data_IF_123397426640
#
_entry.id   IF_123397426640
#
_cell.length_a   1.000
_cell.length_b   1.000
_cell.length_c   1.000
_cell.angle_alpha   90.00
_cell.angle_beta   90.00
_cell.angle_gamma   90.00
#
_symmetry.space_group_name_H-M   'P 1'
#
loop_
_entity.id
_entity.type
_entity.pdbx_description
1 polymer ?
#
# COMPACT_ATOMS: atom_id res chain seq x y z
N UNK A 1 -1.41 -3.61 8.74
CA UNK A 1 0.38 -3.03 8.57
C UNK A 1 0.57 -3.44 7.19
N UNK A 2 1.64 -2.48 6.56
CA UNK A 2 2.20 -2.69 5.26
C UNK A 2 3.65 -3.49 5.64
N UNK A 3 3.78 -4.38 4.55
CA UNK A 3 4.69 -5.33 4.77
C UNK A 3 6.05 -5.41 3.86
N UNK A 4 6.23 -3.90 2.96
CA UNK A 4 7.11 -3.58 1.81
C UNK A 4 6.29 -4.60 0.53
N UNK A 5 7.47 -4.99 0.10
CA UNK A 5 7.63 -6.30 -1.23
C UNK A 5 6.85 -7.09 -0.65
N UNK A 6 6.64 -7.63 0.48
CA UNK A 6 5.84 -8.73 0.63
C UNK A 6 3.64 -8.07 0.66
N UNK A 7 3.96 -6.58 0.32
CA UNK A 7 2.68 -5.76 0.29
C UNK A 7 1.94 -5.38 1.47
N UNK A 8 0.81 -6.16 1.77
CA UNK A 8 -0.26 -5.09 3.50
C UNK A 8 -0.46 -6.13 4.25
N UNK A 9 -0.97 -6.37 5.21
CA UNK A 9 -1.84 -7.79 5.97
C UNK A 9 -2.95 -6.52 6.29
N UNK A 10 -4.32 -6.70 6.29
CA UNK A 10 -5.56 -6.29 6.82
C UNK A 10 -5.90 -7.00 7.94
N UNK A 11 -5.93 -6.22 9.56
CA UNK A 11 -6.52 -7.12 10.31
C UNK A 11 -8.28 -6.93 10.47
N UNK A 12 -9.07 -7.56 10.67
CA UNK A 12 -10.07 -7.34 10.55
C UNK A 12 -10.70 -8.14 12.18
N UNK A 13 -11.14 -6.88 13.27
CA UNK A 13 -11.90 -7.62 14.18
C UNK A 13 -12.78 -7.93 14.03
N UNK A 14 -13.36 -9.29 14.88
CA UNK A 14 -14.12 -10.16 14.81
C UNK A 14 -15.17 -10.01 16.36
N UNK A 15 -16.82 -10.18 16.15
CA UNK A 15 -17.23 -10.46 17.17
C UNK A 15 -16.96 -11.28 18.56
N UNK A 16 -16.44 -11.48 19.75
CA UNK A 16 -16.21 -12.62 20.31
C UNK A 16 -14.56 -12.71 20.41
N UNK A 17 -13.98 -11.75 20.01
CA UNK A 17 -12.45 -12.13 19.87
C UNK A 17 -11.31 -12.86 19.19
N UNK A 18 -12.26 -12.97 17.66
CA UNK A 18 -11.19 -13.11 16.63
C UNK A 18 -10.67 -11.90 16.24
N UNK A 19 -9.79 -12.09 15.44
CA UNK A 19 -9.10 -11.55 14.21
C UNK A 19 -8.93 -12.28 13.15
N UNK A 20 -9.50 -11.45 12.05
CA UNK A 20 -9.27 -11.78 10.75
C UNK A 20 -8.23 -11.14 10.12
N UNK A 21 -7.58 -11.87 9.26
CA UNK A 21 -5.93 -11.72 8.65
C UNK A 21 -6.25 -11.66 7.39
N UNK A 22 -6.48 -10.80 6.52
CA UNK A 22 -5.98 -11.24 4.81
C UNK A 22 -4.76 -10.68 4.46
N UNK A 23 -4.16 -11.45 3.81
CA UNK A 23 -2.70 -10.63 2.95
C UNK A 23 -3.17 -10.49 1.58
N UNK A 24 -2.84 -9.34 1.51
CA UNK A 24 -2.67 -8.56 0.21
C UNK A 24 -1.38 -8.60 -0.27
N UNK A 25 -1.13 -9.14 -1.25
CA UNK A 25 0.58 -9.31 -1.86
C UNK A 25 0.81 -8.09 -2.85
N UNK A 26 1.80 -7.70 -2.62
CA UNK A 26 2.33 -6.34 -3.82
C UNK A 26 2.80 -6.95 -5.04
N UNK A 27 2.43 -6.60 -6.13
CA UNK A 27 2.68 -6.68 -7.52
C UNK A 27 4.42 -6.51 -7.51
N UNK A 28 4.87 -7.65 -8.14
CA UNK A 28 6.15 -7.90 -8.59
C UNK A 28 6.61 -6.86 -9.15
N UNK A 29 7.71 -6.24 -8.99
CA UNK A 29 8.16 -4.62 -9.96
C UNK A 29 9.46 -4.41 -9.86
N UNK A 30 10.13 -4.34 -10.71
CA UNK A 30 11.22 -4.09 -10.82
C UNK A 30 11.98 -2.21 -9.75
N UNK A 31 12.36 -2.72 -9.21
CA UNK A 31 12.58 -1.14 -7.73
C UNK A 31 13.64 -0.79 -8.27
N UNK A 32 13.72 1.08 -8.43
CA UNK A 32 14.57 1.69 -9.27
C UNK A 32 15.05 2.72 -8.11
N UNK A 33 14.05 2.87 -7.06
CA UNK A 33 14.16 3.50 -6.32
C UNK A 33 13.03 3.42 -4.93
N UNK A 34 13.02 3.40 -3.90
CA UNK A 34 12.22 3.23 -3.13
C UNK A 34 11.64 4.62 -1.97
N UNK A 35 12.09 5.29 -2.87
CA UNK A 35 11.39 6.38 -1.98
C UNK A 35 10.25 7.45 -2.48
N UNK A 36 9.38 7.40 -1.34
CA UNK A 36 7.82 7.94 -1.37
C UNK A 36 7.22 6.54 -1.51
N UNK A 37 7.76 5.50 -1.44
CA UNK A 37 6.54 4.33 -1.51
C UNK A 37 5.55 4.38 -0.23
N UNK A 38 6.55 4.65 0.68
CA UNK A 38 5.23 5.09 1.93
C UNK A 38 4.03 5.48 1.54
N UNK A 39 4.34 7.19 1.23
CA UNK A 39 3.66 8.07 1.19
C UNK A 39 2.59 8.01 -0.16
N UNK A 40 2.83 7.68 -0.97
CA UNK A 40 2.45 6.90 -2.25
C UNK A 40 1.26 5.91 -1.75
N UNK A 41 1.86 5.04 -1.03
CA UNK A 41 0.62 4.15 -0.58
C UNK A 41 -0.48 4.99 0.39
N UNK A 42 -0.28 5.81 1.29
CA UNK A 42 -0.60 6.33 2.28
C UNK A 42 -1.77 7.70 1.21
N UNK A 43 -1.48 8.33 0.22
CA UNK A 43 -1.86 8.85 -0.17
C UNK A 43 -2.87 8.36 -0.85
N UNK A 44 -2.75 7.23 -1.60
CA UNK A 44 -3.89 6.16 -2.45
C UNK A 44 -4.62 5.83 -1.53
N UNK A 45 -4.17 5.03 -0.38
CA UNK A 45 -5.22 4.76 0.51
C UNK A 45 -6.69 5.76 1.19
N UNK A 46 -5.71 6.80 1.72
CA UNK A 46 -6.53 8.02 1.82
C UNK A 46 -7.72 8.52 1.14
N UNK A 47 -7.18 9.12 -0.74
CA UNK A 47 -7.92 9.21 -1.47
C UNK A 47 -9.12 8.12 -1.87
N UNK A 48 -8.77 6.89 -1.75
CA UNK A 48 -9.62 5.89 -1.88
C UNK A 48 -11.44 5.82 -0.37
N UNK A 49 -10.59 5.88 0.24
CA UNK A 49 -11.48 5.87 1.87
C UNK A 49 -12.41 7.13 1.31
N UNK A 50 -11.66 8.38 1.03
CA UNK A 50 -12.45 9.93 0.77
C UNK A 50 -13.42 9.16 -0.48
N UNK A 51 -12.76 8.28 -1.45
CA UNK A 51 -13.96 7.98 -2.60
C UNK A 51 -14.99 7.07 -1.77
N UNK A 52 -15.28 6.72 -0.47
CA UNK A 52 -16.37 5.75 -0.24
C UNK A 52 -15.80 4.36 -0.56
N UNK A 53 -14.18 4.05 -1.21
CA UNK A 53 -14.17 2.63 -1.60
C UNK A 53 -14.25 1.83 0.22
N UNK A 54 -14.28 0.76 -0.44
CA UNK A 54 -14.06 -0.71 1.13
C UNK A 54 -12.64 0.16 1.50
N UNK A 55 -12.50 -0.83 2.56
CA UNK A 55 -11.17 -0.72 3.48
C UNK A 55 -10.21 -1.77 2.49
N UNK A 56 -10.79 -3.01 1.85
CA UNK A 56 -10.19 -3.81 1.47
C UNK A 56 -9.86 -3.27 -0.51
N UNK A 57 -10.51 -2.25 -1.39
CA UNK A 57 -9.99 -1.68 -2.39
C UNK A 57 -9.24 -0.57 -1.78
N UNK A 58 -9.41 0.09 -0.80
CA UNK A 58 -8.18 1.38 -0.66
C UNK A 58 -7.10 0.25 -0.47
N UNK A 59 -6.69 -0.59 -0.07
CA UNK A 59 -5.55 -0.92 0.62
C UNK A 59 -5.13 -2.05 -0.55
N UNK A 60 -5.48 -2.13 -1.54
CA UNK A 60 -5.21 -2.57 -2.72
C UNK A 60 -4.88 -1.44 -3.53
N UNK A 61 -5.65 -0.36 -3.62
CA UNK A 61 -5.42 1.20 -4.07
C UNK A 61 -3.62 0.94 -3.59
N UNK A 62 -3.91 1.45 -2.41
CA UNK A 62 -2.43 1.75 -1.52
C UNK A 62 -1.33 0.60 -2.08
N UNK A 63 -1.43 -0.27 -1.90
CA UNK A 63 -0.37 -1.44 -2.55
C UNK A 63 0.35 -1.43 -3.37
N UNK A 64 -0.60 -0.74 -4.93
CA UNK A 64 -0.10 -0.44 -6.06
C UNK A 64 0.55 0.61 -6.81
N UNK A 65 -0.01 1.78 -5.51
CA UNK A 65 0.34 3.07 -5.83
C UNK A 65 1.87 3.38 -5.40
N UNK A 66 2.06 2.10 -4.25
CA UNK A 66 3.40 2.05 -3.55
C UNK A 66 4.63 1.61 -4.47
N UNK A 67 3.77 0.56 -4.94
CA UNK A 67 4.58 -0.57 -5.82
C UNK A 67 4.68 0.54 -7.18
N UNK A 68 3.96 0.88 -7.82
CA UNK A 68 4.27 2.23 -8.85
C UNK A 68 5.36 3.25 -8.91
N UNK A 69 5.18 3.53 -7.68
CA UNK A 69 6.20 5.15 -7.22
C UNK A 69 7.69 4.64 -6.98
N UNK A 70 7.94 2.96 -6.54
CA UNK A 70 9.24 2.20 -6.69
C UNK A 70 9.78 2.23 -8.18
N UNK A 71 9.19 2.09 -8.90
CA UNK A 71 9.65 1.45 -10.57
C UNK A 71 9.69 3.13 -11.21
N UNK A 72 9.59 4.64 -10.12
CA UNK A 72 10.14 5.80 -10.88
C UNK A 72 11.30 5.75 -9.94
N UNK A 73 12.37 6.56 -10.87
CA UNK A 73 13.35 7.32 -9.90
C UNK A 73 12.52 8.31 -8.92
N UNK A 74 12.74 8.14 -7.76
CA UNK A 74 12.52 9.36 -6.61
C UNK A 74 13.37 10.71 -7.03
N UNK A 75 12.26 11.84 -7.45
CA UNK A 75 12.91 13.04 -7.29
C UNK A 75 13.90 13.81 -6.54
N UNK A 76 15.68 13.21 -7.22
CA UNK A 76 16.37 14.66 -7.26
C UNK A 76 17.68 14.39 -7.69
N UNK A 77 18.13 14.72 -9.13
CA UNK A 77 19.30 15.18 -8.82
C UNK A 77 19.79 15.93 -8.43
N UNK A 78 20.88 15.54 -7.38
CA UNK A 78 22.05 15.76 -7.06
C UNK A 78 22.61 16.90 -7.91
N UNK A 79 22.35 17.77 -8.25
CA UNK A 79 23.68 18.60 -8.34
C UNK A 79 24.31 19.88 -7.39
#
# INVERSE_FOLDING_TARGET
MTAGAAGAYLGRSLPGSGVEVTHVPAPAVDVVDTTGAGDAFVGALAAALDADASVEEAVRRGVRAGADAVRTTGAQPTS
#
